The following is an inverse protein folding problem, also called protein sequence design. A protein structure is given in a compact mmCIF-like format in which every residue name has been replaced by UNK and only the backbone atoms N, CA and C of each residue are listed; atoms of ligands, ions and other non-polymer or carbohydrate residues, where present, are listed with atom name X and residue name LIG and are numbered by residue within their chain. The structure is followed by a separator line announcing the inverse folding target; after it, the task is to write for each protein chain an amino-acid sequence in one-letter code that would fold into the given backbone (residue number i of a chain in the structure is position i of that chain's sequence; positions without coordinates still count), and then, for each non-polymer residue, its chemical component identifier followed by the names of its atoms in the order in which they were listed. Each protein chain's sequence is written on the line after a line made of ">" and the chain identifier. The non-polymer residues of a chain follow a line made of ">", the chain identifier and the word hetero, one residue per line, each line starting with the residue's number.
data_IF_655304870612
#
_entry.id   IF_655304870612
#
_cell.length_a   1.000
_cell.length_b   1.000
_cell.length_c   1.000
_cell.angle_alpha   90.00
_cell.angle_beta   90.00
_cell.angle_gamma   90.00
#
_symmetry.space_group_name_H-M   'P 1'
#
loop_
_entity.id
_entity.type
_entity.pdbx_description
1 polymer ?
#
# COMPACT_ATOMS: atom_id res chain seq x y z
N UNK A 1 -7.29 -2.16 26.52
CA UNK A 1 -6.12 -1.57 27.58
C UNK A 1 -6.39 -1.35 28.90
N UNK A 2 -7.32 -0.42 29.02
CA UNK A 2 -7.57 -0.19 30.51
C UNK A 2 -8.23 -0.73 31.06
N UNK A 3 -9.14 -1.74 30.55
CA UNK A 3 -10.04 -3.37 31.07
C UNK A 3 -8.61 -3.81 31.57
N UNK A 4 -7.40 -3.84 31.33
CA UNK A 4 -6.39 -4.48 31.32
C UNK A 4 -5.41 -4.55 32.40
N UNK A 5 -5.73 -3.14 33.05
CA UNK A 5 -4.95 -2.49 34.03
C UNK A 5 -3.96 -1.98 33.69
N UNK A 6 -3.79 -1.30 32.31
CA UNK A 6 -2.82 -0.73 31.24
C UNK A 6 -3.09 1.30 32.37
N UNK A 7 -2.55 2.07 32.44
CA UNK A 7 -2.55 2.98 32.37
C UNK A 7 -2.35 3.63 30.65
N UNK A 8 -3.19 4.51 30.25
CA UNK A 8 -3.46 5.04 29.22
C UNK A 8 -3.86 6.57 28.48
N UNK A 9 -2.74 7.38 28.26
CA UNK A 9 -3.17 8.39 27.28
C UNK A 9 -3.32 8.45 26.31
N UNK A 10 -4.76 8.59 25.50
CA UNK A 10 -4.99 9.13 24.32
C UNK A 10 -4.29 10.62 23.90
N UNK A 11 -3.06 10.83 23.12
CA UNK A 11 -3.11 12.57 22.39
C UNK A 11 -2.89 12.47 21.39
N UNK A 12 -3.83 12.59 20.57
CA UNK A 12 -3.94 12.86 19.04
C UNK A 12 -3.35 14.40 18.70
N UNK A 13 -2.51 14.14 17.35
CA UNK A 13 -2.28 15.63 16.85
C UNK A 13 -1.23 16.11 17.75
N UNK A 14 -0.58 15.81 18.53
CA UNK A 14 1.01 16.34 18.93
C UNK A 14 1.93 16.87 17.78
N UNK A 15 2.41 18.22 18.18
CA UNK A 15 3.72 18.66 17.66
C UNK A 15 4.67 17.55 17.58
N UNK A 16 5.77 17.42 16.99
CA UNK A 16 6.73 16.60 17.37
C UNK A 16 7.61 17.21 18.66
N UNK A 17 7.37 18.57 18.89
CA UNK A 17 8.45 19.33 20.22
C UNK A 17 7.59 18.22 21.32
N UNK A 18 6.22 18.79 21.86
CA UNK A 18 4.99 18.08 22.79
C UNK A 18 5.76 17.10 22.40
N UNK A 19 5.36 15.95 21.86
CA UNK A 19 6.23 14.81 21.69
C UNK A 19 7.18 14.10 22.51
N UNK A 20 7.65 14.89 22.14
CA UNK A 20 10.00 14.57 22.58
C UNK A 20 9.73 15.43 24.37
N UNK A 21 8.77 16.04 24.72
CA UNK A 21 8.96 16.14 25.85
C UNK A 21 8.36 15.34 26.82
N UNK A 22 7.04 14.71 26.45
CA UNK A 22 6.32 13.77 27.25
C UNK A 22 7.00 12.20 26.84
N UNK A 23 7.33 11.94 25.58
CA UNK A 23 7.58 10.43 25.24
C UNK A 23 8.48 9.62 26.26
N UNK A 24 9.03 10.18 27.68
CA UNK A 24 10.41 9.45 28.18
C UNK A 24 9.52 9.15 29.48
N UNK A 25 8.48 9.64 29.96
CA UNK A 25 7.23 9.15 30.71
C UNK A 25 6.72 7.46 30.88
N UNK A 26 6.46 7.20 29.41
CA UNK A 26 5.98 5.73 28.84
C UNK A 26 6.70 4.54 28.32
N UNK A 27 6.81 3.51 28.76
CA UNK A 27 7.09 2.27 28.85
C UNK A 27 6.98 2.14 27.18
N UNK A 28 5.48 2.38 26.83
CA UNK A 28 5.25 1.62 25.39
C UNK A 28 4.48 2.62 24.78
N UNK A 29 4.22 2.78 23.51
CA UNK A 29 3.61 3.53 22.60
C UNK A 29 2.96 3.38 21.47
N UNK A 30 2.25 3.70 20.70
CA UNK A 30 1.30 3.79 20.03
C UNK A 30 1.02 4.17 18.78
N UNK A 31 1.60 4.01 17.48
CA UNK A 31 1.33 5.14 16.40
C UNK A 31 0.86 4.52 14.95
N UNK A 32 0.06 5.69 14.53
CA UNK A 32 -0.49 5.23 13.02
C UNK A 32 0.31 5.76 12.15
N UNK A 33 0.40 6.53 10.96
CA UNK A 33 1.20 7.35 10.31
C UNK A 33 1.90 8.76 10.30
N UNK A 34 0.47 9.07 10.60
CA UNK A 34 1.16 10.73 11.00
C UNK A 34 2.39 11.07 12.14
N UNK A 35 2.69 10.41 12.79
CA UNK A 35 3.93 10.77 14.43
C UNK A 35 5.19 9.88 13.61
N UNK A 36 5.94 10.68 13.60
CA UNK A 36 7.51 9.72 13.16
C UNK A 36 8.25 9.32 14.37
N UNK A 37 8.01 8.12 14.44
CA UNK A 37 9.14 8.16 15.64
C UNK A 37 10.81 7.74 15.19
N UNK A 38 11.25 9.13 14.78
CA UNK A 38 13.04 8.44 14.82
C UNK A 38 13.51 8.66 15.44
N UNK A 39 14.89 8.91 15.42
CA UNK A 39 16.37 8.94 16.48
C UNK A 39 16.30 9.58 17.03
N UNK A 40 15.52 10.80 16.88
CA UNK A 40 15.29 12.10 18.27
C UNK A 40 14.51 11.59 19.14
N UNK A 41 13.16 11.42 18.46
CA UNK A 41 12.27 10.62 19.62
C UNK A 41 12.90 9.42 20.24
N UNK A 42 13.15 8.58 19.65
CA UNK A 42 13.51 7.37 20.82
C UNK A 42 14.73 7.95 21.31
N UNK A 43 15.83 8.55 21.04
CA UNK A 43 16.81 8.71 22.34
C UNK A 43 16.41 10.19 23.15
N UNK A 44 14.97 10.59 23.20
CA UNK A 44 14.32 11.54 24.33
C UNK A 44 13.49 10.22 25.58
N UNK A 45 13.06 9.42 24.75
CA UNK A 45 12.13 8.09 25.06
C UNK A 45 12.81 7.02 26.03
N UNK A 46 13.48 7.61 27.21
CA UNK A 46 14.03 7.08 28.22
C UNK A 46 13.52 5.73 29.06
N UNK A 47 11.92 6.07 28.66
CA UNK A 47 11.68 4.15 29.46
C UNK A 47 11.00 3.31 28.52
N UNK A 48 11.26 3.99 27.36
CA UNK A 48 9.97 3.33 25.96
C UNK A 48 11.12 1.71 25.84
N UNK A 49 10.12 1.13 25.92
CA UNK A 49 10.42 -0.67 25.85
C UNK A 49 10.05 -1.20 24.38
N UNK A 50 8.52 -0.84 23.84
CA UNK A 50 7.94 -0.88 23.03
C UNK A 50 7.59 0.33 22.08
N UNK A 51 7.39 0.08 21.19
CA UNK A 51 6.37 0.72 19.96
C UNK A 51 5.72 0.15 19.17
N UNK A 52 4.56 -0.11 19.09
CA UNK A 52 3.36 -0.96 17.99
C UNK A 52 3.10 0.33 16.91
N UNK A 53 2.77 0.10 15.76
CA UNK A 53 2.37 0.17 14.72
C UNK A 53 1.25 -0.12 14.30
N UNK A 54 0.02 0.58 13.94
CA UNK A 54 -0.84 0.27 13.96
C UNK A 54 -1.14 0.39 12.25
N UNK A 55 -1.01 -1.15 11.58
CA UNK A 55 -0.68 -0.67 10.13
C UNK A 55 0.64 -1.65 9.67
N UNK A 56 0.59 -2.18 8.58
CA UNK A 56 1.42 -3.04 7.74
C UNK A 56 2.58 -3.01 7.90
N UNK A 57 3.27 -1.68 7.18
CA UNK A 57 4.81 -1.54 7.67
C UNK A 57 4.84 -0.50 8.43
N UNK A 58 6.48 -0.51 9.13
CA UNK A 58 7.24 0.52 9.70
C UNK A 58 7.84 1.81 9.33
N UNK A 59 7.60 2.19 8.27
CA UNK A 59 8.20 3.10 7.58
C UNK A 59 8.81 4.71 8.06
N UNK A 60 7.43 4.87 9.40
CA UNK A 60 7.58 6.13 9.86
C UNK A 60 8.64 5.78 11.19
N UNK A 61 8.75 4.72 11.45
CA UNK A 61 9.86 4.21 12.60
C UNK A 61 11.41 3.72 12.15
N UNK A 62 12.40 4.57 12.51
CA UNK A 62 13.65 4.47 12.94
C UNK A 62 13.81 2.78 13.78
N UNK A 63 13.17 1.55 12.83
CA UNK A 63 13.38 0.27 13.36
C UNK A 63 14.74 0.06 14.12
N UNK A 64 16.38 0.55 13.40
CA UNK A 64 17.71 0.35 13.48
C UNK A 64 18.07 1.05 14.63
N UNK A 65 17.52 2.48 14.83
CA UNK A 65 17.57 3.17 16.05
C UNK A 65 16.99 2.58 17.06
N UNK A 66 16.06 2.08 16.96
CA UNK A 66 14.80 1.44 18.07
C UNK A 66 15.30 0.25 18.87
N UNK A 67 15.94 -0.50 17.76
CA UNK A 67 16.49 -1.78 17.89
C UNK A 67 17.92 -1.52 18.73
N UNK A 68 18.94 -0.78 18.31
CA UNK A 68 20.09 0.10 18.70
C UNK A 68 19.91 0.62 20.46
N UNK A 69 18.72 1.46 21.12
CA UNK A 69 18.40 1.59 22.07
C UNK A 69 17.66 0.38 23.04
N UNK A 70 17.17 -0.74 22.48
CA UNK A 70 16.56 -1.90 23.35
C UNK A 70 14.92 -1.79 23.11
N UNK A 71 14.13 -0.74 22.42
CA UNK A 71 13.14 -1.08 21.81
C UNK A 71 12.75 -1.89 20.74
N UNK A 72 11.27 -2.51 21.56
CA UNK A 72 10.46 -3.74 20.41
C UNK A 72 9.95 -2.69 19.48
N UNK A 73 10.29 -2.90 18.17
CA UNK A 73 8.86 -2.50 16.77
C UNK A 73 7.92 -3.66 16.56
N UNK A 74 6.73 -3.53 17.13
CA UNK A 74 5.40 -4.15 16.63
C UNK A 74 5.08 -3.48 15.26
N UNK A 75 3.82 -4.55 14.58
CA UNK A 75 2.78 -4.14 13.62
C UNK A 75 1.69 -4.36 13.93
N UNK A 76 0.79 -4.56 13.35
CA UNK A 76 -0.67 -4.82 12.66
C UNK A 76 -0.72 -5.79 11.41
N UNK A 77 0.02 -6.40 10.75
CA UNK A 77 0.20 -6.49 9.09
C UNK A 77 -0.70 -7.20 8.48
N UNK A 78 -1.62 -7.87 9.51
CA UNK A 78 -2.75 -8.85 8.97
C UNK A 78 -3.80 -7.91 8.56
N UNK A 79 -4.34 -7.10 9.49
CA UNK A 79 -5.70 -6.39 10.31
C UNK A 79 -6.26 -5.99 8.62
N UNK A 80 -5.35 -5.20 7.91
CA UNK A 80 -5.70 -4.13 7.13
C UNK A 80 -5.75 -4.93 5.13
N UNK A 81 -5.20 -6.14 5.34
CA UNK A 81 -5.39 -6.75 4.18
C UNK A 81 -6.08 -7.32 3.09
N UNK A 82 -7.05 -7.62 4.05
CA UNK A 82 -8.93 -7.55 2.75
C UNK A 82 -9.13 -5.96 2.18
N UNK A 83 -8.93 -5.33 3.01
CA UNK A 83 -9.18 -3.33 2.70
C UNK A 83 -8.80 -3.33 1.44
N UNK A 84 -7.30 -2.94 1.86
CA UNK A 84 -6.13 -3.06 0.70
C UNK A 84 -6.37 -3.78 -0.58
N UNK A 85 -6.42 -5.04 -0.12
CA UNK A 85 -7.11 -5.91 -1.80
C UNK A 85 -8.48 -5.31 -2.17
N UNK A 86 -8.89 -5.14 -1.80
CA UNK A 86 -10.69 -4.44 -1.89
C UNK A 86 -9.95 -3.05 -2.66
N UNK A 87 -9.78 -2.29 -2.53
CA UNK A 87 -9.04 -1.21 -2.62
C UNK A 87 -8.40 -1.04 -3.80
N UNK A 88 -7.30 -2.30 -4.06
CA UNK A 88 -6.61 -2.36 -5.84
C UNK A 88 -7.69 -3.01 -6.70
N UNK A 89 -8.60 -3.88 -6.01
CA UNK A 89 -9.85 -4.29 -7.19
C UNK A 89 -10.57 -3.11 -7.44
N UNK A 90 -10.38 -2.17 -6.74
CA UNK A 90 -11.55 -1.33 -7.00
C UNK A 90 -11.04 -0.21 -7.55
N UNK A 91 -9.55 -0.06 -7.93
CA UNK A 91 -8.80 0.53 -8.70
C UNK A 91 -8.56 0.12 -9.93
N UNK A 92 -8.29 -0.89 -9.70
CA UNK A 92 -8.44 -1.96 -11.63
C UNK A 92 -9.85 -2.01 -12.40
N UNK A 93 -11.03 -1.77 -11.41
CA UNK A 93 -12.01 -1.35 -12.12
C UNK A 93 -12.10 -0.02 -12.57
N UNK A 94 -11.97 1.10 -11.76
CA UNK A 94 -12.06 2.26 -11.67
C UNK A 94 -10.97 2.36 -13.16
N UNK A 95 -9.58 2.11 -13.28
CA UNK A 95 -8.71 2.22 -14.89
C UNK A 95 -9.72 1.20 -16.10
N UNK A 96 -10.03 0.07 -15.84
CA UNK A 96 -10.83 -0.67 -16.64
C UNK A 96 -12.10 0.08 -17.23
N UNK A 97 -12.74 0.68 -16.34
CA UNK A 97 -14.13 1.54 -16.79
C UNK A 97 -13.95 2.96 -16.92
N UNK A 98 -12.79 3.47 -16.67
CA UNK A 98 -12.56 4.95 -16.47
C UNK A 98 -13.41 5.35 -15.58
N UNK A 99 -13.68 5.16 -14.50
CA UNK A 99 -15.35 5.22 -13.26
C UNK A 99 -15.02 6.60 -13.08
N UNK A 100 -13.97 7.41 -11.91
CA UNK A 100 -13.85 8.86 -12.18
C UNK A 100 -13.95 9.56 -12.98
N UNK A 101 -13.09 9.25 -13.93
CA UNK A 101 -14.02 10.04 -15.02
C UNK A 101 -15.24 10.75 -15.95
N UNK A 102 -15.79 8.90 -15.92
CA UNK A 102 -17.45 9.17 -16.56
C UNK A 102 -18.15 9.81 -15.23
N UNK A 103 -17.92 9.78 -14.11
CA UNK A 103 -18.73 10.60 -12.69
C UNK A 103 -18.16 11.89 -12.75
N UNK A 104 -16.86 12.12 -13.19
CA UNK A 104 -16.80 13.82 -13.17
C UNK A 104 -17.79 14.22 -14.36
N UNK A 105 -17.26 13.59 -15.71
CA UNK A 105 -18.10 14.38 -16.68
C UNK A 105 -20.35 13.94 -16.54
N UNK A 106 -19.98 13.72 -15.86
CA UNK A 106 -21.71 13.55 -15.58
C UNK A 106 -22.36 14.67 -14.87
N UNK A 107 -21.38 14.52 -13.46
CA UNK A 107 -21.44 16.15 -12.45
C UNK A 107 -21.43 16.97 -13.64
N UNK A 108 -20.95 17.40 -14.37
CA UNK A 108 -20.19 18.43 -15.35
C UNK A 108 -21.93 18.24 -16.51
N UNK A 109 -23.06 17.65 -15.98
CA UNK A 109 -23.88 17.56 -16.91
C UNK A 109 -23.74 17.06 -18.28
N UNK A 110 -22.52 16.23 -18.64
CA UNK A 110 -22.24 15.45 -19.99
C UNK A 110 -23.07 14.64 -20.36
N UNK A 111 -23.16 13.71 -21.30
CA UNK A 111 -23.83 12.02 -21.64
C UNK A 111 -22.60 11.96 -22.57
N UNK A 112 -21.47 11.84 -22.52
CA UNK A 112 -20.79 11.28 -23.28
C UNK A 112 -20.48 9.72 -23.37
N UNK A 113 -21.45 8.85 -23.45
CA UNK A 113 -21.58 7.33 -24.17
C UNK A 113 -20.45 7.09 -25.00
N UNK A 114 -20.22 7.68 -26.05
CA UNK A 114 -19.18 7.23 -27.05
C UNK A 114 -17.64 7.69 -26.54
N UNK A 115 -17.74 8.85 -25.67
CA UNK A 115 -16.46 8.48 -24.93
C UNK A 115 -16.05 7.27 -24.12
N UNK A 116 -16.86 7.09 -23.57
CA UNK A 116 -16.08 6.16 -22.16
C UNK A 116 -16.59 4.93 -23.18
N UNK A 117 -15.59 4.19 -23.47
CA UNK A 117 -15.39 2.79 -23.69
C UNK A 117 -14.50 2.03 -23.26
N UNK A 118 -14.94 1.19 -21.80
CA UNK A 118 -14.00 0.23 -20.98
C UNK A 118 -13.21 -0.85 -21.51
N UNK A 119 -12.70 -1.44 -20.56
CA UNK A 119 -12.18 -3.13 -20.70
C UNK A 119 -12.79 -3.90 -19.78
N UNK A 120 -13.38 -5.08 -20.69
CA UNK A 120 -13.59 -6.32 -19.73
C UNK A 120 -12.57 -6.92 -18.92
N UNK A 121 -12.57 -6.72 -17.29
CA UNK A 121 -11.44 -7.97 -16.86
C UNK A 121 -11.29 -9.59 -17.27
N UNK A 122 -12.18 -10.12 -17.25
CA UNK A 122 -12.57 -11.66 -17.93
C UNK A 122 -11.97 -11.92 -19.17
N UNK A 123 -10.92 -13.01 -18.66
CA UNK A 123 -9.94 -13.31 -19.70
C UNK A 123 -8.91 -12.51 -20.06
N UNK A 124 -8.43 -11.94 -18.84
CA UNK A 124 -7.48 -10.89 -19.00
C UNK A 124 -6.55 -11.50 -17.86
N UNK A 125 -5.13 -11.54 -18.22
CA UNK A 125 -4.06 -11.73 -17.37
C UNK A 125 -3.73 -10.30 -16.23
N UNK A 126 -3.17 -10.88 -15.13
CA UNK A 126 -3.29 -9.95 -14.21
C UNK A 126 -2.23 -10.60 -13.74
N UNK A 127 -0.51 -9.72 -13.61
CA UNK A 127 0.29 -9.58 -12.66
C UNK A 127 0.36 -9.32 -11.58
N UNK A 128 0.82 -10.15 -10.45
CA UNK A 128 1.15 -9.45 -9.31
C UNK A 128 2.19 -9.77 -8.74
N UNK A 129 3.75 -8.28 -8.09
CA UNK A 129 4.40 -8.33 -7.83
C UNK A 129 4.48 -7.86 -6.35
N UNK A 130 4.93 -9.37 -5.82
CA UNK A 130 4.53 -9.56 -3.83
C UNK A 130 3.13 -10.18 -3.71
N UNK A 131 3.86 -11.77 -3.26
CA UNK A 131 2.67 -12.45 -3.24
C UNK A 131 2.39 -13.02 -1.69
N UNK A 132 2.61 -12.09 -0.82
CA UNK A 132 2.31 -12.39 0.90
C UNK A 132 0.63 -11.88 1.10
N UNK A 133 0.49 -11.54 2.07
CA UNK A 133 -1.08 -11.23 2.50
C UNK A 133 -1.98 -10.67 1.74
N UNK A 134 -1.74 -9.66 0.89
CA UNK A 134 -2.56 -8.75 0.33
C UNK A 134 -2.39 -9.02 -0.81
N UNK A 135 -1.25 -9.54 -1.52
CA UNK A 135 -0.91 -10.27 -2.95
C UNK A 135 -2.12 -11.78 -3.10
N UNK A 136 -2.03 -12.01 -2.24
CA UNK A 136 -3.08 -13.72 -1.99
C UNK A 136 -4.41 -13.05 -2.45
N UNK A 137 -4.85 -12.24 -1.33
CA UNK A 137 -6.46 -11.91 -1.07
C UNK A 137 -6.54 -11.35 -2.19
N UNK A 138 -5.41 -10.59 -3.32
CA UNK A 138 -5.90 -9.92 -4.63
C UNK A 138 -6.27 -10.83 -5.76
N UNK A 139 -5.22 -11.78 -5.97
CA UNK A 139 -5.29 -13.03 -6.57
C UNK A 139 -6.48 -13.77 -6.55
N UNK A 140 -7.15 -13.92 -5.32
CA UNK A 140 -8.40 -14.57 -4.87
C UNK A 140 -9.53 -14.33 -5.74
N UNK A 141 -9.64 -12.57 -5.73
CA UNK A 141 -10.76 -11.81 -6.40
C UNK A 141 -10.67 -11.26 -7.65
N UNK A 142 -8.92 -12.02 -8.24
CA UNK A 142 -8.77 -11.82 -9.32
C UNK A 142 -9.10 -12.96 -10.35
N UNK A 143 -8.94 -14.43 -9.00
CA UNK A 143 -9.67 -15.61 -9.74
C UNK A 143 -11.20 -15.34 -9.90
N UNK A 144 -11.99 -15.15 -8.79
CA UNK A 144 -13.34 -14.67 -8.90
C UNK A 144 -13.98 -14.18 -10.17
N UNK A 145 -13.09 -13.10 -11.06
CA UNK A 145 -13.58 -12.65 -11.91
C UNK A 145 -13.11 -12.85 -13.30
N UNK A 146 -12.44 -14.11 -13.22
CA UNK A 146 -12.03 -15.10 -14.37
C UNK A 146 -10.67 -14.35 -14.97
N UNK A 147 -9.84 -14.39 -14.26
CA UNK A 147 -8.82 -13.17 -14.73
C UNK A 147 -7.41 -14.53 -15.01
N UNK A 148 -6.79 -14.42 -15.07
CA UNK A 148 -5.37 -15.49 -15.10
C UNK A 148 -4.71 -14.98 -14.35
N UNK A 149 -3.95 -15.46 -13.37
CA UNK A 149 -2.75 -14.71 -12.43
C UNK A 149 -1.36 -15.59 -12.20
N UNK A 150 -0.83 -14.37 -13.06
CA UNK A 150 0.77 -14.93 -13.00
C UNK A 150 1.18 -13.89 -11.74
N UNK A 151 2.33 -14.55 -11.24
CA UNK A 151 2.51 -13.73 -9.65
C UNK A 151 4.36 -13.86 -9.66
N UNK A 152 5.08 -12.64 -9.22
CA UNK A 152 6.56 -12.90 -8.84
C UNK A 152 6.50 -12.32 -7.58
N UNK A 153 7.40 -13.08 -6.59
CA UNK A 153 7.93 -12.52 -5.52
C UNK A 153 9.52 -12.98 -5.63
N UNK A 154 10.35 -12.32 -4.63
CA UNK A 154 11.70 -12.02 -4.56
C UNK A 154 11.95 -13.31 -3.39
N UNK A 155 10.92 -13.84 -2.38
CA UNK A 155 11.15 -14.51 -1.32
C UNK A 155 10.69 -15.76 -1.34
N UNK A 156 8.89 -15.99 -1.88
CA UNK A 156 8.04 -16.36 -1.90
C UNK A 156 7.93 -17.26 -3.26
N UNK A 157 8.79 -18.55 -3.21
CA UNK A 157 8.76 -19.67 -4.52
C UNK A 157 7.54 -20.49 -4.77
N UNK A 158 6.85 -20.70 -4.32
CA UNK A 158 5.80 -21.69 -3.61
C UNK A 158 4.42 -21.14 -3.56
N UNK A 159 3.44 -21.35 -3.63
CA UNK A 159 2.32 -20.72 -3.53
C UNK A 159 1.22 -22.02 -3.61
N UNK A 160 0.85 -22.54 -2.54
CA UNK A 160 -0.27 -23.72 -2.27
C UNK A 160 -1.56 -23.66 -3.32
N UNK A 161 -1.62 -22.17 -3.78
CA UNK A 161 -2.64 -22.11 -4.96
C UNK A 161 -2.92 -22.32 -6.27
N UNK A 162 -3.61 -23.55 -6.82
CA UNK A 162 -3.41 -23.89 -8.07
C UNK A 162 -3.92 -23.24 -9.04
N UNK A 163 -4.00 -22.20 -9.08
CA UNK A 163 -4.78 -20.69 -9.46
C UNK A 163 -3.94 -19.73 -9.35
N UNK A 164 -2.93 -19.49 -9.04
CA UNK A 164 -1.63 -18.92 -9.09
C UNK A 164 -0.48 -19.28 -9.59
N UNK A 165 -0.01 -18.85 -10.70
CA UNK A 165 1.41 -19.51 -11.40
C UNK A 165 2.65 -18.43 -11.07
N UNK A 166 3.28 -19.46 -10.54
CA UNK A 166 4.88 -18.44 -10.10
C UNK A 166 5.48 -18.44 -11.77
N UNK A 167 6.03 -17.44 -11.92
CA UNK A 167 6.82 -16.80 -12.62
C UNK A 167 8.18 -15.63 -12.76
N UNK A 168 8.94 -16.08 -13.61
CA UNK A 168 10.01 -14.71 -13.37
C UNK A 168 9.72 -12.90 -13.61
N UNK A 169 9.92 -12.51 -13.15
CA UNK A 169 9.38 -11.13 -13.23
C UNK A 169 9.71 -10.84 -14.92
N UNK A 170 10.31 -10.91 -15.51
CA UNK A 170 10.64 -10.85 -17.34
C UNK A 170 9.50 -11.26 -17.89
N UNK A 171 8.72 -12.48 -17.39
CA UNK A 171 7.76 -13.37 -17.72
C UNK A 171 6.45 -12.87 -17.54
N UNK A 172 6.66 -12.32 -16.29
CA UNK A 172 5.02 -11.05 -15.57
C UNK A 172 4.99 -10.30 -16.09
N UNK A 173 6.03 -9.03 -17.07
CA UNK A 173 5.50 -7.98 -17.13
C UNK A 173 5.46 -7.90 -18.62
N UNK A 174 5.91 -9.35 -19.34
CA UNK A 174 5.46 -9.35 -20.72
C UNK A 174 4.46 -10.00 -21.14
N UNK A 175 3.83 -10.85 -20.15
CA UNK A 175 2.47 -11.52 -20.26
C UNK A 175 1.22 -10.42 -19.57
N UNK A 176 1.60 -9.69 -18.86
CA UNK A 176 0.31 -9.24 -18.27
C UNK A 176 -0.43 -8.18 -18.81
N UNK A 177 -1.42 -7.89 -18.62
CA UNK A 177 -2.85 -6.68 -18.90
C UNK A 177 -3.24 -5.87 -18.23
N UNK A 178 -2.62 -6.14 -16.73
CA UNK A 178 -2.76 -5.69 -15.81
C UNK A 178 -1.39 -6.26 -14.75
N UNK A 179 -1.16 -4.89 -14.10
CA UNK A 179 0.18 -5.41 -13.13
C UNK A 179 -0.32 -4.36 -11.66
N UNK A 180 -0.09 -5.51 -10.80
CA UNK A 180 -0.24 -4.66 -9.42
C UNK A 180 1.04 -5.03 -8.22
N UNK A 181 1.05 -4.04 -7.24
CA UNK A 181 2.20 -4.36 -6.60
C UNK A 181 1.51 -4.12 -5.50
N UNK A 182 2.18 -5.63 -4.27
CA UNK A 182 2.11 -5.77 -2.72
C UNK A 182 3.45 -5.70 -2.40
N UNK A 183 4.48 -5.38 -2.62
CA UNK A 183 5.77 -5.62 -2.00
C UNK A 183 6.14 -4.34 -1.11
N UNK A 184 6.94 -4.48 -0.12
CA UNK A 184 7.05 -3.28 0.96
C UNK A 184 8.32 -2.20 -0.13
N UNK A 185 8.56 -1.19 0.51
CA UNK A 185 9.40 -0.43 -0.10
C UNK A 185 10.77 -0.80 0.00
N UNK A 186 11.64 -0.32 -0.94
CA UNK A 186 12.98 -1.18 -1.18
C UNK A 186 14.35 -0.19 -1.20
N UNK A 187 15.37 -0.38 -0.53
CA UNK A 187 15.91 0.96 -0.81
C UNK A 187 17.13 0.78 -1.76
N UNK A 188 16.79 -0.34 -2.56
CA UNK A 188 16.97 -0.42 -4.06
C UNK A 188 16.72 -0.05 -5.46
N UNK A 189 15.57 1.32 -4.81
CA UNK A 189 14.77 1.70 -5.49
C UNK A 189 13.88 0.69 -6.12
N UNK A 190 12.98 1.49 -7.33
CA UNK A 190 11.45 0.91 -7.97
C UNK A 190 11.80 -0.60 -8.64
N UNK A 191 10.87 -1.43 -8.23
CA UNK A 191 11.23 -2.70 -9.20
C UNK A 191 10.14 -2.18 -10.49
N UNK A 192 9.52 -1.45 -10.84
CA UNK A 192 9.22 -0.92 -11.90
C UNK A 192 10.20 0.61 -12.32
N UNK A 193 10.85 0.60 -13.18
CA UNK A 193 11.75 1.18 -14.12
C UNK A 193 11.59 1.48 -15.62
N UNK A 194 12.58 2.14 -15.88
CA UNK A 194 12.34 2.15 -17.59
C UNK A 194 12.45 1.24 -18.34
N UNK A 195 13.57 -0.04 -17.79
CA UNK A 195 13.63 -1.57 -18.03
C UNK A 195 12.50 -2.20 -17.79
N UNK A 196 11.51 -2.24 -16.93
CA UNK A 196 10.23 -2.84 -16.89
C UNK A 196 9.62 -2.58 -17.37
N UNK A 197 9.25 -1.22 -17.98
CA UNK A 197 8.02 -0.06 -18.69
C UNK A 197 8.25 -0.92 -20.24
N UNK A 198 9.90 -1.01 -20.40
CA UNK A 198 10.48 -1.52 -21.99
C UNK A 198 9.85 -2.85 -22.43
N UNK A 199 10.09 -3.85 -21.66
CA UNK A 199 9.28 -5.19 -21.61
C UNK A 199 7.28 -5.27 -22.03
N UNK A 200 6.85 -4.55 -21.31
CA UNK A 200 5.13 -4.63 -20.93
C UNK A 200 4.46 -4.43 -22.21
N UNK A 201 3.62 -5.12 -22.43
CA UNK A 201 2.74 -4.81 -23.06
C UNK A 201 2.18 -3.90 -23.48
N UNK A 202 2.08 -3.18 -24.51
CA UNK A 202 1.45 -1.96 -24.76
C UNK A 202 -0.03 -1.81 -24.45
N UNK A 203 -0.38 -0.83 -23.89
CA UNK A 203 -1.60 -0.42 -23.37
C UNK A 203 -1.80 -1.47 -21.83
N UNK A 204 -0.58 -1.43 -21.27
CA UNK A 204 -1.07 -2.47 -20.03
C UNK A 204 -1.55 -1.10 -18.71
N UNK A 205 -1.77 -1.74 -17.68
CA UNK A 205 -2.25 -1.11 -16.48
C UNK A 205 -1.66 -1.51 -15.40
N UNK A 206 -1.34 0.02 -14.81
CA UNK A 206 -0.41 -0.56 -13.27
C UNK A 206 -1.33 0.05 -12.32
N UNK A 207 -1.46 -0.74 -10.77
CA UNK A 207 -2.05 -0.49 -10.03
C UNK A 207 -0.88 -0.41 -8.72
N UNK A 208 -0.94 0.60 -7.89
CA UNK A 208 0.30 0.37 -6.89
C UNK A 208 -0.89 0.95 -5.86
N UNK A 209 -1.28 0.26 -4.88
CA UNK A 209 -1.62 0.18 -3.12
C UNK A 209 -0.46 -0.15 -2.36
N UNK A 210 0.47 -0.38 -2.40
CA UNK A 210 1.70 -1.03 -1.70
C UNK A 210 2.32 -0.02 -0.83
N UNK A 211 3.16 0.75 -1.86
CA UNK A 211 4.33 1.76 -1.21
C UNK A 211 4.17 2.87 -2.20
N UNK A 212 4.80 4.11 -2.20
CA UNK A 212 5.23 4.84 -3.15
C UNK A 212 7.03 4.39 -3.42
N UNK A 213 7.44 4.92 -4.66
CA UNK A 213 8.86 4.61 -4.92
C UNK A 213 8.88 3.03 -5.08
N UNK A 214 7.88 2.44 -5.31
CA UNK A 214 8.01 0.72 -5.88
C UNK A 214 8.00 0.85 -7.22
N UNK A 215 7.31 1.64 -7.89
CA UNK A 215 7.34 2.37 -9.43
C UNK A 215 7.86 3.44 -9.54
N UNK A 216 8.93 4.15 -10.48
CA UNK A 216 9.47 4.74 -10.88
C UNK A 216 8.48 6.18 -11.27
N UNK A 217 8.16 7.24 -10.23
CA UNK A 217 7.15 7.84 -11.03
C UNK A 217 7.40 8.77 -12.44
N UNK A 218 8.47 8.61 -12.80
CA UNK A 218 9.31 9.48 -13.32
C UNK A 218 9.03 8.37 -14.70
N UNK A 219 9.20 7.16 -14.72
CA UNK A 219 9.39 6.21 -15.69
C UNK A 219 8.11 5.63 -15.77
N UNK A 220 7.03 6.21 -15.00
CA UNK A 220 5.57 5.75 -15.39
C UNK A 220 5.19 6.85 -15.61
N UNK A 221 5.57 8.09 -15.53
CA UNK A 221 5.07 9.66 -16.45
C UNK A 221 4.97 9.32 -17.96
N UNK A 222 6.40 8.64 -18.43
CA UNK A 222 6.87 9.03 -19.63
C UNK A 222 6.33 7.22 -20.52
N UNK A 223 6.09 6.35 -19.98
CA UNK A 223 5.00 5.42 -20.40
C UNK A 223 3.87 5.58 -20.28
N UNK A 224 3.52 6.26 -19.79
CA UNK A 224 1.63 6.80 -19.49
C UNK A 224 1.81 7.94 -20.75
N UNK A 225 2.43 8.34 -21.17
CA UNK A 225 2.90 10.09 -22.30
C UNK A 225 2.68 9.07 -23.75
N UNK A 226 3.61 8.06 -23.75
CA UNK A 226 4.10 7.21 -25.06
C UNK A 226 2.87 5.81 -25.16
N UNK A 227 1.79 6.07 -24.37
CA UNK A 227 1.13 4.84 -23.97
C UNK A 227 1.51 3.30 -24.46
N UNK A 228 2.68 3.01 -23.83
CA UNK A 228 3.26 1.48 -23.00
C UNK A 228 1.86 1.46 -21.56
N UNK A 229 1.79 2.82 -20.85
CA UNK A 229 0.63 2.10 -19.85
C UNK A 229 -0.62 3.11 -20.50
N UNK A 230 -1.47 2.18 -20.85
CA UNK A 230 -2.71 2.78 -20.93
C UNK A 230 -3.32 3.57 -19.72
N UNK A 231 -3.42 2.92 -18.54
CA UNK A 231 -3.88 3.81 -17.33
C UNK A 231 -2.60 3.53 -15.94
N UNK A 232 -3.02 4.18 -14.80
CA UNK A 232 -2.39 3.65 -13.72
C UNK A 232 -3.66 4.54 -13.10
N UNK A 233 -3.42 3.13 -11.42
CA UNK A 233 -3.80 3.97 -10.40
C UNK A 233 -3.06 3.77 -8.80
N UNK A 234 -3.14 4.65 -8.31
CA UNK A 234 -1.91 5.27 -7.08
C UNK A 234 -2.48 5.46 -6.03
N UNK A 235 -2.58 5.01 -5.18
CA UNK A 235 -3.13 5.01 -3.48
C UNK A 235 -2.05 5.65 -3.17
N UNK A 236 -0.40 5.46 -3.24
CA UNK A 236 0.42 5.80 -2.83
C UNK A 236 1.54 6.91 -3.25
N UNK A 237 2.45 7.31 -2.72
CA UNK A 237 3.26 8.38 -3.36
C UNK A 237 4.33 8.20 -2.86
N UNK A 238 6.08 8.33 -3.56
CA UNK A 238 7.45 8.46 -3.28
C UNK A 238 7.31 9.81 -1.77
N UNK A 239 6.51 10.74 -2.59
CA UNK A 239 6.05 11.79 -1.51
C UNK A 239 4.66 12.03 -0.85
N UNK A 240 4.35 12.09 0.04
CA UNK A 240 3.27 12.32 0.97
C UNK A 240 3.05 13.24 1.77
N UNK A 241 2.28 14.48 1.46
CA UNK A 241 1.50 14.83 0.65
C UNK A 241 2.17 14.40 -0.90
N UNK A 242 2.00 14.28 -2.18
CA UNK A 242 3.03 14.28 -3.27
C UNK A 242 2.61 15.61 -4.09
N UNK A 243 3.15 16.46 -4.83
CA UNK A 243 3.55 17.43 -5.11
C UNK A 243 3.83 17.35 -7.06
N UNK A 244 3.87 15.88 -6.88
CA UNK A 244 3.94 15.24 -8.65
C UNK A 244 2.63 15.84 -9.31
N UNK A 245 2.29 17.04 -10.14
CA UNK A 245 1.44 17.80 -10.75
C UNK A 245 1.24 16.78 -11.49
N UNK A 246 2.42 16.55 -12.32
CA UNK A 246 1.96 16.25 -13.81
C UNK A 246 1.33 14.52 -13.78
N UNK A 247 2.24 14.33 -12.51
CA UNK A 247 1.09 12.34 -12.83
C UNK A 247 -0.11 13.01 -12.42
N UNK A 248 -0.17 14.18 -11.32
CA UNK A 248 -1.82 13.95 -10.98
C UNK A 248 -2.52 14.31 -11.54
N UNK A 249 -2.15 15.42 -12.47
CA UNK A 249 -3.24 16.25 -13.39
C UNK A 249 -3.39 15.03 -14.96
N UNK A 250 -2.88 14.24 -14.59
CA UNK A 250 -2.65 13.33 -16.09
C UNK A 250 -4.27 12.22 -16.77
N UNK A 251 -4.95 12.20 -17.28
CA UNK A 251 -6.19 12.35 -17.80
C UNK A 251 -6.62 10.46 -17.42
N UNK A 252 -5.51 9.66 -17.87
CA UNK A 252 -5.08 8.33 -17.34
C UNK A 252 -4.80 8.12 -16.16
N UNK A 253 -4.65 8.88 -15.05
CA UNK A 253 -4.02 8.76 -13.74
C UNK A 253 -5.57 8.19 -12.82
N UNK A 254 -5.45 7.42 -12.30
CA UNK A 254 -6.79 7.51 -11.02
C UNK A 254 -5.85 7.61 -9.16
N UNK A 255 -6.32 8.18 -8.74
CA UNK A 255 -5.64 8.78 -7.19
C UNK A 255 -6.45 8.24 -6.42
N UNK A 256 -5.94 8.14 -5.10
CA UNK A 256 -6.42 7.88 -3.70
C UNK A 256 -5.40 8.82 -2.57
N UNK A 257 -5.91 9.46 -1.82
CA UNK A 257 -4.85 9.47 -0.44
C UNK A 257 -4.32 8.58 0.21
N UNK A 258 -3.84 7.50 -0.01
CA UNK A 258 -3.27 6.92 1.25
C UNK A 258 -4.42 6.03 1.75
N UNK A 259 -5.50 5.63 1.54
CA UNK A 259 -6.81 5.01 1.90
C UNK A 259 -6.99 3.41 1.85
N UNK A 260 -6.15 2.82 1.62
CA UNK A 260 -5.75 1.19 1.37
C UNK A 260 -6.82 0.90 3.09
N UNK A 261 -6.03 1.07 4.19
CA UNK A 261 -6.40 0.75 4.97
C UNK A 261 -7.33 1.71 6.06
N UNK A 262 -7.66 2.39 5.33
CA UNK A 262 -8.82 3.90 5.86
C UNK A 262 -10.30 2.90 5.81
N UNK A 263 -10.74 1.66 6.38
CA UNK A 263 -12.16 1.23 6.28
C UNK A 263 -12.36 1.23 7.65
N UNK A 264 -13.85 1.51 8.14
CA UNK A 264 -14.10 1.13 9.37
C UNK A 264 -13.80 -0.36 9.98
N UNK A 265 -13.89 -1.42 9.53
CA UNK A 265 -13.61 -2.85 9.72
C UNK A 265 -12.05 -2.75 10.17
N UNK A 266 -11.01 -2.43 9.16
CA UNK A 266 -10.13 -2.44 9.26
C UNK A 266 -9.22 -1.49 10.50
N UNK A 267 -9.74 -0.45 10.53
CA UNK A 267 -9.55 0.36 12.07
C UNK A 267 -10.03 -0.50 13.32
N UNK A 268 -10.72 -1.35 13.24
CA UNK A 268 -11.31 -1.66 14.68
C UNK A 268 -10.51 -3.02 14.71
N UNK A 269 -9.91 -3.38 13.76
CA UNK A 269 -8.94 -4.86 13.70
C UNK A 269 -8.09 -4.56 13.91
N UNK A 270 -7.37 -3.31 13.63
CA UNK A 270 -6.29 -2.13 13.98
C UNK A 270 -5.61 -2.44 15.59
N UNK A 271 -7.27 -1.78 15.80
CA UNK A 271 -6.98 -1.42 17.25
C UNK A 271 -6.98 -2.88 18.52
N UNK A 272 -8.36 -4.04 17.97
CA UNK A 272 -7.78 -4.43 18.83
C UNK A 272 -6.72 -5.74 18.76
N UNK A 273 -5.95 -6.31 17.39
CA UNK A 273 -4.52 -6.34 17.73
C UNK A 273 -3.40 -5.54 18.48
N UNK A 274 -3.61 -4.83 17.90
CA UNK A 274 -2.77 -3.71 18.81
C UNK A 274 -3.12 -3.76 20.06
N UNK A 275 -4.14 -3.46 21.22
CA UNK A 275 -4.56 -3.91 22.08
C UNK A 275 -4.22 -5.04 22.76
N UNK A 276 -4.26 -6.23 21.82
CA UNK A 276 -3.50 -7.41 22.05
C UNK A 276 -2.45 -7.43 22.36
N UNK A 277 -1.80 -7.02 21.73
CA UNK A 277 -0.14 -7.06 21.20
C UNK A 277 0.61 -6.52 22.99
N UNK A 278 0.08 -5.36 23.12
CA UNK A 278 0.43 -4.33 24.24
C UNK A 278 0.00 -5.10 25.67
N UNK A 279 -1.15 -5.63 25.76
CA UNK A 279 -1.86 -6.79 26.88
C UNK A 279 -0.98 -7.78 26.63
N UNK A 280 -0.31 -8.57 25.74
CA UNK A 280 0.37 -9.76 25.77
C UNK A 280 1.75 -9.32 26.44
N UNK A 281 2.35 -8.02 26.09
CA UNK A 281 3.38 -7.65 26.18
C UNK A 281 3.83 -7.49 27.58
N UNK A 282 2.62 -6.65 27.87
CA UNK A 282 2.91 -6.19 29.40
C UNK A 282 2.67 -7.25 30.37
N UNK A 283 2.33 -8.41 30.03
CA UNK A 283 2.16 -9.60 31.12
C UNK A 283 3.73 -10.41 31.34
N UNK A 284 4.68 -10.11 30.26
CA UNK A 284 6.14 -10.73 30.38
C UNK A 284 7.05 -9.68 30.92
#
# INVERSE_FOLDING_TARGET
>A
MRQAGLDVDEKTGMAPEELLAVVGDYDAMVVRSATKVKKDVIQAAKNLKVVVRGGVGVDNIDVEAAKAAGVEVKNTPAASSASVAELAIGLMFACARQIPQATASTKEHKWEKKRFSGTELHGKTLGIIGIGRIGREVAKRAHALGMTVLAFDAFITKVDDPNIKMVSMDELVSNADYITLHIPASKDGAILGEKQFGMMKKGVTIINAARGGVVCEKALLAALENGTVKAAALDVFEKEPTENWPLIDHPNVILTPHIGAATKEAQDRIGEELADILIAWSRK
#
